data_IF_733957778514
#
_entry.id   IF_733957778514
#
_cell.length_a   1.000
_cell.length_b   1.000
_cell.length_c   1.000
_cell.angle_alpha   90.00
_cell.angle_beta   90.00
_cell.angle_gamma   90.00
#
_symmetry.space_group_name_H-M   'P 1'
#
loop_
_entity.id
_entity.type
_entity.pdbx_description
1 polymer ?
#
# COMPACT_ATOMS: atom_id res chain seq x y z
N UNK A 1 12.28 14.54 -4.37
CA UNK A 1 11.31 13.68 -5.67
C UNK A 1 9.94 14.12 -5.53
N UNK A 2 9.08 13.87 -6.62
CA UNK A 2 7.54 14.35 -6.42
C UNK A 2 7.11 13.16 -5.62
N UNK A 3 5.73 13.28 -5.14
CA UNK A 3 4.74 12.59 -4.45
C UNK A 3 4.75 10.79 -5.73
N UNK A 4 4.71 11.33 -7.00
CA UNK A 4 4.18 10.32 -7.76
C UNK A 4 5.49 9.60 -7.99
N UNK A 5 6.65 10.28 -8.12
CA UNK A 5 7.96 9.66 -8.44
C UNK A 5 8.14 8.56 -6.76
N UNK A 6 7.74 9.06 -5.93
CA UNK A 6 7.82 7.64 -4.80
C UNK A 6 6.71 6.85 -4.92
N UNK A 7 5.94 7.22 -5.50
CA UNK A 7 4.45 6.15 -5.80
C UNK A 7 5.33 5.16 -6.36
N UNK A 8 5.33 5.35 -7.78
CA UNK A 8 6.24 4.54 -9.07
C UNK A 8 7.33 3.87 -8.38
N UNK A 9 8.41 4.29 -7.48
CA UNK A 9 9.36 3.14 -7.05
C UNK A 9 8.63 2.16 -5.91
N UNK A 10 7.46 2.84 -5.29
CA UNK A 10 6.78 1.69 -4.22
C UNK A 10 6.09 0.89 -5.03
N UNK A 11 5.65 0.96 -6.05
CA UNK A 11 4.93 0.33 -7.28
C UNK A 11 5.68 -0.86 -7.69
N UNK A 12 7.20 -0.79 -8.15
CA UNK A 12 7.67 -1.46 -8.27
C UNK A 12 8.78 -2.22 -7.58
N UNK A 13 8.62 -1.87 -6.29
CA UNK A 13 9.08 -3.09 -5.00
C UNK A 13 8.33 -3.36 -4.91
N UNK A 14 6.98 -3.64 -5.05
CA UNK A 14 5.59 -4.34 -4.71
C UNK A 14 5.26 -5.09 -5.63
N UNK A 15 5.46 -4.91 -6.60
CA UNK A 15 5.97 -6.41 -7.99
C UNK A 15 6.95 -7.03 -8.09
N UNK A 16 7.87 -6.47 -6.87
CA UNK A 16 9.28 -7.48 -7.46
C UNK A 16 9.00 -7.96 -5.44
N UNK A 17 7.68 -7.97 -5.06
CA UNK A 17 7.91 -8.32 -3.54
C UNK A 17 9.16 -8.02 -3.11
N UNK A 18 9.41 -7.04 -2.98
CA UNK A 18 11.27 -6.11 -2.08
C UNK A 18 10.80 -6.01 -0.71
N UNK A 19 10.35 -6.35 -0.14
CA UNK A 19 9.86 -5.70 1.47
C UNK A 19 10.97 -5.13 2.05
N UNK A 20 12.19 -5.29 1.81
CA UNK A 20 13.55 -4.35 2.34
C UNK A 20 13.27 -2.80 1.77
N UNK A 21 13.37 -2.83 0.34
CA UNK A 21 13.37 -1.67 -0.49
C UNK A 21 12.22 -0.67 -0.32
N UNK A 22 10.43 -1.32 -0.59
CA UNK A 22 9.43 -0.66 -0.23
C UNK A 22 9.39 -0.29 1.45
N UNK A 23 10.08 -0.81 2.17
CA UNK A 23 10.11 0.01 3.46
C UNK A 23 10.92 1.10 3.68
N UNK A 24 11.88 0.96 3.04
CA UNK A 24 12.89 2.32 2.73
C UNK A 24 12.68 3.26 2.39
N UNK A 25 11.21 3.49 1.37
CA UNK A 25 10.53 4.49 0.95
C UNK A 25 9.67 5.28 2.18
N UNK A 26 9.04 4.55 3.03
CA UNK A 26 8.51 5.42 4.27
C UNK A 26 9.73 6.06 5.44
N UNK A 27 9.40 7.28 6.06
CA UNK A 27 9.78 7.74 7.22
C UNK A 27 9.73 6.62 8.40
N UNK A 28 10.76 7.36 9.14
CA UNK A 28 10.56 6.14 10.42
C UNK A 28 9.15 6.59 11.35
N UNK A 29 8.72 7.38 11.37
CA UNK A 29 7.47 7.32 12.30
C UNK A 29 6.40 7.41 11.42
N UNK A 30 6.26 6.51 9.96
CA UNK A 30 5.11 6.50 9.49
C UNK A 30 4.17 5.72 9.56
N UNK A 31 2.76 5.82 9.45
CA UNK A 31 1.83 5.18 9.29
C UNK A 31 0.78 4.96 8.09
N UNK A 32 0.84 3.28 8.00
CA UNK A 32 -0.07 3.17 6.93
C UNK A 32 -1.16 2.33 7.22
N UNK A 33 -2.54 3.10 7.17
CA UNK A 33 -3.98 2.78 7.31
C UNK A 33 -4.54 2.18 6.29
N UNK A 34 -4.75 0.64 6.29
CA UNK A 34 -6.12 0.70 5.42
C UNK A 34 -7.24 0.62 6.29
N UNK A 35 -7.98 0.95 6.06
CA UNK A 35 -9.09 1.78 6.38
C UNK A 35 -9.99 0.58 7.10
N UNK A 36 -10.18 -0.78 6.62
CA UNK A 36 -10.75 -1.84 7.07
C UNK A 36 -9.80 -2.54 8.15
N UNK A 37 -8.70 -1.81 8.39
CA UNK A 37 -8.10 -2.80 9.90
C UNK A 37 -7.84 -1.65 10.38
N UNK A 38 -6.91 -2.27 11.56
CA UNK A 38 -6.40 -1.22 12.49
C UNK A 38 -5.04 -0.35 11.87
N UNK A 39 -4.52 0.85 11.99
CA UNK A 39 -3.47 1.50 11.73
C UNK A 39 -2.32 0.36 12.17
N UNK A 40 -1.06 0.81 10.49
CA UNK A 40 0.31 0.05 11.73
C UNK A 40 1.27 1.14 11.70
N UNK A 41 1.99 1.60 12.71
CA UNK A 41 2.37 2.76 13.23
C UNK A 41 4.21 2.51 12.73
N UNK A 42 4.93 3.14 12.17
CA UNK A 42 6.35 3.17 12.24
C UNK A 42 6.99 1.82 11.33
N UNK A 43 7.96 2.86 10.51
CA UNK A 43 8.71 1.72 9.43
C UNK A 43 8.94 0.68 9.81
N UNK A 44 9.31 0.19 10.94
CA UNK A 44 9.83 -1.24 11.15
C UNK A 44 8.39 -2.26 11.03
N UNK A 45 7.45 -1.41 12.03
CA UNK A 45 6.09 -2.46 11.85
C UNK A 45 5.79 -2.49 10.42
N UNK A 46 5.98 -1.79 9.52
CA UNK A 46 5.35 -1.28 8.66
C UNK A 46 6.19 -2.26 7.39
N UNK A 47 7.20 -2.48 7.55
CA UNK A 47 8.25 -3.74 6.98
C UNK A 47 8.06 -5.17 7.62
N UNK A 48 7.63 -5.42 8.73
CA UNK A 48 7.60 -6.78 9.27
C UNK A 48 5.73 -7.48 8.51
N UNK A 49 5.15 -5.96 8.06
CA UNK A 49 3.78 -6.58 7.58
C UNK A 49 4.36 -6.88 6.04
N UNK A 50 4.68 -6.43 5.15
CA UNK A 50 5.19 -6.59 4.06
C UNK A 50 6.29 -7.92 3.87
N UNK A 51 7.06 -8.20 4.34
CA UNK A 51 7.57 -9.32 5.14
C UNK A 51 6.56 -10.62 5.31
N UNK A 52 5.61 -10.23 5.65
CA UNK A 52 4.63 -11.58 6.04
C UNK A 52 3.66 -11.56 4.67
N UNK A 53 3.43 -10.36 4.15
CA UNK A 53 2.35 -10.35 3.51
C UNK A 53 2.89 -11.13 1.90
N UNK A 54 3.91 -10.76 1.48
CA UNK A 54 5.00 -11.28 0.28
C UNK A 54 5.01 -12.61 0.66
N UNK A 55 5.48 -13.28 2.29
CA UNK A 55 5.62 -14.67 2.13
C UNK A 55 4.68 -15.14 2.31
N UNK A 56 3.38 -14.97 2.49
CA UNK A 56 2.16 -15.26 2.77
C UNK A 56 1.49 -15.85 1.49
N UNK A 57 1.52 -14.83 0.62
CA UNK A 57 0.71 -14.76 -0.59
C UNK A 57 1.26 -13.68 -1.80
N UNK A 58 0.89 -14.18 -3.04
CA UNK A 58 1.56 -13.10 -4.56
C UNK A 58 0.65 -12.05 -4.78
N UNK A 59 1.25 -11.21 -3.91
CA UNK A 59 0.21 -10.07 -3.60
C UNK A 59 0.65 -9.25 -5.02
N UNK A 60 -0.59 -8.84 -5.48
CA UNK A 60 -0.69 -8.25 -7.26
C UNK A 60 -1.56 -7.22 -7.22
N UNK A 61 -1.09 -5.95 -7.36
CA UNK A 61 -1.47 -4.68 -7.43
C UNK A 61 -1.45 -4.12 -8.69
N UNK A 62 -2.31 -4.07 -9.38
CA UNK A 62 -2.42 -3.31 -11.10
C UNK A 62 -3.16 -2.33 -10.85
N UNK A 63 -2.11 -1.52 -11.27
CA UNK A 63 -2.57 0.15 -11.04
C UNK A 63 -3.42 0.78 -12.42
N UNK A 64 -4.25 1.47 -12.13
CA UNK A 64 -5.36 1.74 -13.14
C UNK A 64 -5.24 3.32 -13.66
N UNK A 65 -4.80 4.13 -12.39
CA UNK A 65 -4.82 5.32 -12.32
C UNK A 65 -3.99 6.02 -11.04
N UNK A 66 -3.06 7.30 -11.92
CA UNK A 66 -2.51 7.79 -10.41
C UNK A 66 -2.59 9.48 -10.87
N UNK A 67 -3.06 9.51 -9.40
CA UNK A 67 -3.03 10.92 -8.94
C UNK A 67 -1.79 11.81 -8.39
N UNK A 68 -1.92 13.28 -8.66
CA UNK A 68 -0.91 13.55 -7.92
C UNK A 68 -1.71 15.22 -7.43
N UNK A 69 -1.77 15.52 -6.20
CA UNK A 69 -2.07 16.88 -5.33
C UNK A 69 -1.37 17.23 -4.35
N UNK A 70 -0.55 18.28 -4.98
CA UNK A 70 0.75 19.12 -3.56
C UNK A 70 1.35 17.95 -2.97
N UNK A 71 1.61 17.73 -2.21
CA UNK A 71 3.09 17.05 -1.67
C UNK A 71 1.44 14.90 -1.38
N UNK A 72 0.49 14.94 -2.14
CA UNK A 72 0.01 13.30 -2.11
C UNK A 72 -0.12 12.96 -3.79
N UNK A 73 0.35 11.69 -3.50
CA UNK A 73 -0.11 10.86 -4.88
C UNK A 73 -1.04 9.57 -4.40
N UNK A 74 -2.15 9.93 -5.00
CA UNK A 74 -3.30 9.07 -4.97
C UNK A 74 -3.36 7.81 -6.29
N UNK A 75 -3.77 6.18 -5.89
CA UNK A 75 -3.51 5.18 -6.97
C UNK A 75 -4.85 4.55 -6.49
N UNK A 76 -5.34 4.30 -8.16
CA UNK A 76 -6.49 3.69 -7.99
C UNK A 76 -5.71 2.50 -8.33
N UNK A 77 -6.54 1.19 -7.95
CA UNK A 77 -5.90 -0.03 -8.12
C UNK A 77 -6.99 -1.37 -8.19
N UNK A 78 -6.34 -2.41 -9.09
CA UNK A 78 -7.61 -3.82 -9.07
C UNK A 78 -6.71 -4.87 -8.68
N UNK A 79 -7.02 -5.53 -8.01
CA UNK A 79 -5.79 -7.18 -8.06
C UNK A 79 -6.72 -8.18 -8.45
N UNK A 80 -6.18 -9.12 -8.46
CA UNK A 80 -6.01 -10.11 -10.15
C UNK A 80 -7.92 -10.84 -10.22
N UNK A 81 -8.06 -10.38 -8.62
CA UNK A 81 -9.74 -11.06 -8.85
C UNK A 81 -10.67 -9.88 -8.76
N UNK A 82 -10.05 -8.68 -9.32
CA UNK A 82 -11.43 -7.91 -9.96
C UNK A 82 -11.54 -6.79 -8.51
N UNK A 83 -10.91 -7.15 -7.11
CA UNK A 83 -11.14 -6.13 -6.34
C UNK A 83 -10.64 -4.56 -6.55
N UNK A 84 -11.39 -3.99 -6.39
CA UNK A 84 -10.79 -2.16 -6.98
C UNK A 84 -10.26 -1.43 -5.33
N UNK A 85 -9.15 -0.66 -5.61
CA UNK A 85 -9.71 0.00 -3.68
C UNK A 85 -8.46 1.36 -4.49
N UNK A 86 -8.29 2.66 -3.66
CA UNK A 86 -7.39 3.44 -3.44
C UNK A 86 -6.23 3.71 -2.72
N UNK A 87 -5.41 4.02 -3.04
CA UNK A 87 -4.73 4.52 -1.69
C UNK A 87 -3.67 5.89 -2.08
N UNK A 88 -3.99 6.55 -0.80
CA UNK A 88 -3.64 7.55 -0.57
C UNK A 88 -1.99 7.86 0.19
N UNK A 89 -1.25 8.89 -0.72
CA UNK A 89 0.15 8.40 -0.05
C UNK A 89 0.65 9.66 0.28
N UNK A 90 1.04 9.94 1.44
CA UNK A 90 1.50 11.36 1.86
C UNK A 90 2.58 11.71 1.40
N UNK A 91 3.39 12.34 0.81
CA UNK A 91 5.05 12.36 0.84
C UNK A 91 5.53 13.79 1.14
N UNK A 92 6.60 13.43 2.22
CA UNK A 92 7.57 14.44 2.84
C UNK A 92 8.72 14.35 2.72
N UNK A 93 10.14 14.97 2.48
CA UNK A 93 11.17 14.72 2.17
C UNK A 93 11.83 13.57 1.61
N UNK A 94 10.74 13.34 0.52
CA UNK A 94 11.13 11.75 -0.25
C UNK A 94 10.42 10.57 0.30
N UNK A 95 9.96 11.07 1.23
CA UNK A 95 9.33 9.61 2.15
C UNK A 95 7.95 9.77 2.64
N UNK A 96 7.28 8.55 2.72
CA UNK A 96 5.96 8.53 2.87
C UNK A 96 5.66 8.77 4.33
N UNK A 97 4.96 9.51 5.18
CA UNK A 97 4.60 10.10 6.31
C UNK A 97 3.12 9.22 6.60
N UNK A 98 2.52 9.02 5.66
CA UNK A 98 1.19 8.68 5.80
C UNK A 98 0.29 7.99 4.61
N UNK A 99 -0.10 6.56 4.62
CA UNK A 99 -0.78 6.17 3.63
C UNK A 99 -1.98 5.48 3.72
N UNK A 100 -2.90 6.06 3.37
CA UNK A 100 -4.32 5.48 3.77
C UNK A 100 -4.93 4.56 2.29
N UNK A 101 -5.46 3.26 3.14
CA UNK A 101 -5.96 2.44 1.99
C UNK A 101 -7.38 2.54 2.31
N UNK A 102 -8.36 2.84 0.99
CA UNK A 102 -10.03 2.17 0.48
C UNK A 102 -10.01 0.56 -0.47
N UNK A 103 -10.94 0.03 0.19
CA UNK A 103 -11.32 -1.16 -0.12
C UNK A 103 -12.02 -1.55 0.66
N UNK A 104 -12.95 -2.42 -0.51
CA UNK A 104 -14.05 -3.81 0.22
C UNK A 104 -13.96 -4.82 1.43
N UNK A 105 -13.77 -4.62 2.44
CA UNK A 105 -13.18 -5.91 3.22
C UNK A 105 -14.28 -6.98 2.97
N UNK A 106 -15.65 -6.58 2.95
CA UNK A 106 -16.26 -7.71 2.72
C UNK A 106 -16.38 -8.36 1.35
N UNK A 107 -16.15 -7.51 0.14
CA UNK A 107 -15.55 -8.24 -1.14
C UNK A 107 -14.55 -9.24 -1.12
N UNK A 108 -13.52 -8.29 -0.10
CA UNK A 108 -12.38 -9.09 -0.49
C UNK A 108 -12.60 -10.68 0.11
N UNK A 109 -12.82 -10.48 1.84
CA UNK A 109 -13.26 -11.87 2.21
C UNK A 109 -13.99 -12.81 1.45
N UNK A 110 -15.19 -12.49 0.92
CA UNK A 110 -16.07 -13.31 -0.37
C UNK A 110 -15.06 -13.33 -1.31
N UNK A 111 -14.25 -13.27 -2.23
CA UNK A 111 -13.65 -13.40 -3.33
C UNK A 111 -11.91 -14.22 -2.85
N UNK A 112 -11.67 -14.16 -1.59
CA UNK A 112 -10.75 -15.31 -1.06
C UNK A 112 -11.38 -16.24 -0.51
N UNK A 113 -12.38 -16.47 -0.30
CA UNK A 113 -13.23 -17.45 0.84
C UNK A 113 -12.75 -17.40 1.86
N UNK A 114 -12.70 -16.58 2.95
CA UNK A 114 -12.38 -16.32 3.88
C UNK A 114 -13.62 -15.97 5.23
N UNK A 115 -13.67 -16.36 6.25
CA UNK A 115 -14.35 -16.25 7.47
C UNK A 115 -14.82 -14.81 7.11
N UNK A 116 -16.46 -14.29 7.26
CA UNK A 116 -16.44 -12.97 7.62
C UNK A 116 -17.01 -12.81 8.73
N UNK A 117 -16.08 -12.21 9.21
CA UNK A 117 -16.47 -12.13 11.11
C UNK A 117 -16.07 -10.61 11.46
#
# INVERSE_FOLDING_TARGET
MKPKEVLEKWIDCFSKADAYHIAELYATNAVNHQVANDPIIGKESIYKMFVNEFATAKMVCMVENIFEDGEWAIMEWKDSLGLRGCGFFHVKDNKIVFQRGYWDKLSFLKQHNLPIE
#
